data_IF_923498572323
#
_entry.id   IF_923498572323
#
_cell.length_a   1.000
_cell.length_b   1.000
_cell.length_c   1.000
_cell.angle_alpha   90.00
_cell.angle_beta   90.00
_cell.angle_gamma   90.00
#
_symmetry.space_group_name_H-M   'P 1'
#
loop_
_entity.id
_entity.type
_entity.pdbx_description
1 polymer ?
#
# COMPACT_ATOMS: atom_id res chain seq x y z
N UNK A 1 12.67 -9.85 1.70
CA UNK A 1 11.68 -8.80 1.24
C UNK A 1 11.10 -8.69 -0.28
N UNK A 2 9.92 -8.34 0.07
CA UNK A 2 8.90 -8.11 -1.18
C UNK A 2 8.57 -6.78 -1.13
N UNK A 3 8.32 -6.51 -2.06
CA UNK A 3 7.45 -5.12 -2.86
C UNK A 3 5.83 -5.36 -2.36
N UNK A 4 5.53 -4.32 -1.53
CA UNK A 4 3.97 -3.73 -1.07
C UNK A 4 3.55 -3.04 -2.73
N UNK A 5 2.33 -3.01 -2.67
CA UNK A 5 1.81 -1.48 -3.32
C UNK A 5 0.76 -1.52 -3.12
N UNK A 6 0.29 0.17 -3.00
CA UNK A 6 -1.09 0.27 -2.47
C UNK A 6 -1.06 1.85 -3.01
N UNK A 7 -2.65 2.12 -2.38
CA UNK A 7 -3.39 3.37 -2.86
C UNK A 7 -3.60 4.12 -1.31
N UNK A 8 -3.55 5.60 -1.16
CA UNK A 8 -3.67 6.18 -0.62
C UNK A 8 -4.71 7.42 -0.90
N UNK A 9 -5.32 7.77 -0.02
CA UNK A 9 -6.05 8.87 0.02
C UNK A 9 -6.38 9.53 0.93
N UNK A 10 -5.47 11.14 1.24
CA UNK A 10 -5.48 12.18 1.89
C UNK A 10 -6.78 13.04 1.84
N UNK A 11 -6.48 13.40 2.92
CA UNK A 11 -7.61 14.86 2.61
C UNK A 11 -7.52 15.66 2.58
N UNK A 12 -6.05 15.85 2.58
CA UNK A 12 -5.56 17.31 1.60
C UNK A 12 -4.76 17.31 0.27
N UNK A 13 -5.18 15.92 -0.07
CA UNK A 13 -4.92 15.78 -1.10
C UNK A 13 -5.66 15.87 -2.61
N UNK A 14 -5.64 17.20 -3.45
CA UNK A 14 -6.48 17.32 -4.41
C UNK A 14 -6.72 15.85 -5.69
N UNK A 15 -5.98 14.88 -5.40
CA UNK A 15 -5.71 13.70 -5.91
C UNK A 15 -6.08 12.82 -5.53
N UNK A 16 -6.93 11.88 -5.27
CA UNK A 16 -7.14 10.56 -4.71
C UNK A 16 -6.76 10.14 -5.22
N UNK A 17 -6.16 8.45 -4.39
CA UNK A 17 -5.61 7.79 -4.77
C UNK A 17 -4.19 7.39 -5.74
N UNK A 18 -2.95 8.40 -4.65
CA UNK A 18 -1.90 8.36 -4.73
C UNK A 18 -1.29 6.48 -4.51
N UNK A 19 -0.51 6.39 -5.81
CA UNK A 19 0.22 5.07 -5.59
C UNK A 19 1.04 5.34 -4.78
N UNK A 20 1.84 4.63 -3.66
CA UNK A 20 2.50 4.03 -2.92
C UNK A 20 3.35 2.70 -2.86
N UNK A 21 3.90 2.41 -2.63
CA UNK A 21 5.09 0.88 -2.17
C UNK A 21 5.73 1.30 -0.69
N UNK A 22 5.68 0.08 -0.81
CA UNK A 22 6.46 -0.26 0.22
C UNK A 22 7.44 -1.55 0.52
N UNK A 23 8.26 -1.65 1.31
CA UNK A 23 9.07 -3.28 1.07
C UNK A 23 9.26 -3.91 2.18
N UNK A 24 8.31 -5.16 2.78
CA UNK A 24 8.06 -5.97 3.87
C UNK A 24 8.19 -7.18 3.60
N UNK A 25 7.74 -7.88 4.40
CA UNK A 25 8.12 -9.12 4.57
C UNK A 25 6.24 -9.96 4.63
N UNK A 26 5.48 -9.36 4.95
CA UNK A 26 4.53 -9.56 4.92
C UNK A 26 3.38 -8.25 4.70
N UNK A 27 2.13 -8.67 4.30
CA UNK A 27 1.28 -8.36 3.58
C UNK A 27 0.97 -6.82 5.13
N UNK A 28 0.52 -7.53 6.11
CA UNK A 28 0.69 -6.83 7.23
C UNK A 28 1.42 -6.25 7.85
N UNK A 29 2.45 -6.38 7.72
CA UNK A 29 3.70 -5.32 7.76
C UNK A 29 3.62 -4.26 7.08
N UNK A 30 3.24 -4.68 5.68
CA UNK A 30 3.85 -3.68 4.57
C UNK A 30 2.63 -2.69 4.92
N UNK A 31 1.41 -3.31 5.33
CA UNK A 31 -0.44 -2.32 5.86
C UNK A 31 0.34 -1.20 6.65
N UNK A 32 1.06 -1.98 7.91
CA UNK A 32 1.48 -1.33 9.29
C UNK A 32 2.37 0.04 9.01
N UNK A 33 3.34 -0.41 8.31
CA UNK A 33 4.18 1.18 7.75
C UNK A 33 3.66 1.79 7.13
N UNK A 34 2.69 1.59 6.26
CA UNK A 34 2.33 2.51 5.46
C UNK A 34 1.21 3.20 6.26
N UNK A 35 0.03 2.70 7.09
CA UNK A 35 -0.43 3.25 7.98
C UNK A 35 -0.06 4.20 8.82
N UNK A 36 1.47 3.69 9.42
CA UNK A 36 2.23 4.77 10.12
C UNK A 36 2.83 5.78 9.65
N UNK A 37 3.01 5.96 8.07
CA UNK A 37 3.40 6.95 7.09
C UNK A 37 2.46 7.52 7.21
N UNK A 38 1.04 7.26 6.68
CA UNK A 38 0.03 8.00 5.62
C UNK A 38 -0.86 8.23 6.30
N UNK A 39 -1.23 7.15 7.72
CA UNK A 39 -2.52 7.34 8.92
C UNK A 39 -2.87 6.26 8.60
N UNK A 40 -3.77 5.84 9.72
CA UNK A 40 -5.00 4.73 9.85
C UNK A 40 -5.95 5.02 8.90
N UNK A 41 -6.43 3.86 8.34
CA UNK A 41 -7.48 4.27 7.23
C UNK A 41 -7.37 4.89 5.90
N UNK A 42 -6.02 5.17 5.49
CA UNK A 42 -5.95 6.08 4.49
C UNK A 42 -5.25 4.77 3.54
N UNK A 43 -4.69 3.92 3.86
CA UNK A 43 -4.45 2.96 2.77
C UNK A 43 -5.19 1.81 2.48
N UNK A 44 -5.43 1.93 1.07
CA UNK A 44 -6.23 0.36 0.83
C UNK A 44 -5.51 0.43 -1.19
N UNK A 45 -6.47 -0.65 -1.29
CA UNK A 45 -5.68 -1.86 -1.99
C UNK A 45 -4.74 -2.40 -2.53
N UNK A 46 -4.38 -2.29 -0.95
CA UNK A 46 -2.67 -2.89 -0.51
C UNK A 46 -2.99 -4.72 -1.00
N UNK A 47 -1.88 -4.77 -2.10
CA UNK A 47 -1.44 -6.23 -2.83
C UNK A 47 -0.06 -6.04 -2.83
N UNK A 48 0.40 -7.57 -3.06
CA UNK A 48 1.65 -7.61 -3.42
C UNK A 48 1.93 -7.82 -5.00
N UNK A 49 2.62 -6.58 -5.18
CA UNK A 49 3.22 -6.73 -7.08
C UNK A 49 3.16 -8.05 -7.42
N UNK A 50 4.01 -8.98 -7.00
CA UNK A 50 4.57 -10.56 -7.65
C UNK A 50 3.11 -11.75 -7.33
N UNK A 51 2.49 -11.03 -6.81
CA UNK A 51 1.14 -12.11 -6.56
C UNK A 51 0.03 -11.63 -7.59
N UNK A 52 0.23 -10.24 -7.61
CA UNK A 52 -0.75 -9.49 -8.74
C UNK A 52 -0.44 -10.01 -10.32
N UNK A 53 0.79 -10.29 -10.83
CA UNK A 53 1.48 -10.53 -12.09
C UNK A 53 1.14 -11.89 -12.31
N UNK A 54 0.45 -12.75 -10.97
CA UNK A 54 1.21 -14.38 -11.39
C UNK A 54 -0.42 -14.46 -12.34
N UNK A 55 -0.27 -15.17 -13.81
CA UNK A 55 -0.81 -15.45 -14.02
C UNK A 55 -1.76 -17.07 -13.98
N UNK A 56 -3.13 -16.76 -13.72
CA UNK A 56 -3.45 -18.10 -13.29
C UNK A 56 -4.02 -19.04 -13.94
#
# INVERSE_FOLDING_TARGET
MMLYKAMIWTRDSDKPGQRVSALAESLQEAKEKLEAQYGEGNVYDLHNEEDAKRPR
#
